data_IF_288159611545
#
_entry.id   IF_288159611545
#
_cell.length_a   1.000
_cell.length_b   1.000
_cell.length_c   1.000
_cell.angle_alpha   90.00
_cell.angle_beta   90.00
_cell.angle_gamma   90.00
#
_symmetry.space_group_name_H-M   'P 1'
#
loop_
_entity.id
_entity.type
_entity.pdbx_description
1 polymer ?
#
# COMPACT_ATOMS: atom_id res chain seq x y z
N UNK A 1 50.12 -45.10 22.08
CA UNK A 1 49.01 -44.61 21.02
C UNK A 1 47.55 -44.29 22.08
N UNK A 2 47.95 -43.22 22.80
CA UNK A 2 46.39 -42.21 23.57
C UNK A 2 46.08 -41.47 23.02
N UNK A 3 46.71 -40.69 22.40
CA UNK A 3 46.63 -39.30 21.77
C UNK A 3 45.80 -38.74 20.58
N UNK A 4 45.51 -40.15 19.35
CA UNK A 4 45.35 -40.07 18.28
C UNK A 4 43.60 -40.02 18.82
N UNK A 5 42.60 -40.57 19.31
CA UNK A 5 41.55 -40.61 19.56
C UNK A 5 41.01 -40.15 20.13
N UNK A 6 41.63 -38.89 21.10
CA UNK A 6 41.49 -37.42 21.56
C UNK A 6 41.56 -36.42 20.11
N UNK A 7 42.40 -36.39 19.57
CA UNK A 7 42.40 -35.89 18.41
C UNK A 7 40.65 -35.84 17.81
N UNK A 8 40.51 -37.38 17.27
CA UNK A 8 39.21 -37.78 16.78
C UNK A 8 37.92 -37.32 17.26
N UNK A 9 38.01 -37.35 18.47
CA UNK A 9 36.69 -36.95 19.55
C UNK A 9 36.51 -35.48 19.06
N UNK A 10 37.53 -34.25 19.17
CA UNK A 10 37.70 -32.84 19.01
C UNK A 10 36.83 -32.75 17.79
N UNK A 11 37.97 -33.62 16.35
CA UNK A 11 37.16 -33.22 15.05
C UNK A 11 35.29 -33.73 14.99
N UNK A 12 35.02 -34.41 15.49
CA UNK A 12 33.86 -34.39 15.35
C UNK A 12 32.48 -33.75 15.94
N UNK A 13 33.45 -33.07 17.07
CA UNK A 13 32.47 -32.07 17.56
C UNK A 13 32.16 -30.31 17.32
N UNK A 14 33.19 -30.26 16.47
CA UNK A 14 33.65 -28.85 15.51
C UNK A 14 32.95 -28.77 14.17
N UNK A 15 32.82 -30.56 13.64
CA UNK A 15 32.04 -30.58 12.49
C UNK A 15 30.23 -30.33 12.18
N UNK A 16 30.17 -31.02 13.37
CA UNK A 16 28.51 -30.66 13.87
C UNK A 16 28.13 -29.03 13.88
N UNK A 17 28.44 -28.27 14.27
CA UNK A 17 28.39 -26.81 14.28
C UNK A 17 28.22 -26.31 12.85
N UNK A 18 29.00 -26.58 12.06
CA UNK A 18 29.53 -26.00 10.60
C UNK A 18 28.41 -26.39 9.79
N UNK A 19 27.45 -27.88 9.89
CA UNK A 19 26.68 -28.44 9.77
C UNK A 19 25.22 -27.53 10.26
N UNK A 20 24.94 -27.21 11.44
CA UNK A 20 24.44 -26.63 12.00
C UNK A 20 24.02 -25.24 11.21
N UNK A 21 24.84 -25.13 11.05
CA UNK A 21 24.88 -23.19 10.46
C UNK A 21 24.37 -22.95 8.91
N UNK A 22 24.70 -24.14 8.06
CA UNK A 22 24.53 -24.17 6.95
C UNK A 22 22.92 -24.59 6.70
N UNK A 23 22.59 -25.47 7.32
CA UNK A 23 21.05 -25.80 7.89
C UNK A 23 20.06 -24.54 7.78
N UNK A 24 20.98 -23.70 9.07
CA UNK A 24 19.76 -22.58 9.63
C UNK A 24 19.77 -21.14 8.53
N UNK A 25 20.84 -21.38 7.85
CA UNK A 25 20.63 -20.06 6.21
C UNK A 25 19.63 -20.68 5.09
N UNK A 26 19.74 -21.86 4.74
CA UNK A 26 19.03 -22.36 3.43
C UNK A 26 17.41 -22.10 3.98
N UNK A 27 17.10 -22.80 5.58
CA UNK A 27 16.00 -22.70 6.00
C UNK A 27 15.33 -21.29 5.98
N UNK A 28 15.96 -20.23 6.64
CA UNK A 28 16.00 -19.16 6.41
C UNK A 28 15.43 -18.60 5.42
N UNK A 29 16.17 -18.76 4.18
CA UNK A 29 15.84 -18.95 2.80
C UNK A 29 14.33 -19.10 2.26
N UNK A 30 14.18 -20.02 2.55
CA UNK A 30 13.25 -21.08 2.11
C UNK A 30 12.00 -20.12 2.75
N UNK A 31 12.12 -19.49 3.99
CA UNK A 31 11.05 -18.93 4.11
C UNK A 31 10.60 -17.52 4.09
N UNK A 32 11.72 -17.17 3.74
CA UNK A 32 11.45 -15.29 2.56
C UNK A 32 11.31 -15.60 1.25
N UNK A 33 11.53 -17.14 1.05
CA UNK A 33 10.38 -17.17 -0.47
C UNK A 33 9.30 -17.43 -0.95
N UNK A 34 8.53 -17.83 0.44
CA UNK A 34 7.45 -18.38 0.74
C UNK A 34 6.22 -17.15 1.18
N UNK A 35 6.97 -16.06 0.86
CA UNK A 35 6.27 -15.10 1.56
C UNK A 35 5.61 -14.53 0.32
N UNK A 36 3.97 -14.23 0.55
CA UNK A 36 3.74 -14.30 -0.68
C UNK A 36 3.61 -12.72 -0.97
N UNK A 37 3.75 -12.04 -1.87
CA UNK A 37 4.03 -10.71 -2.05
C UNK A 37 2.65 -10.47 -2.89
N UNK A 38 1.71 -9.53 -1.64
CA UNK A 38 1.11 -9.30 -2.42
C UNK A 38 1.09 -7.78 -2.86
N UNK A 39 1.76 -7.86 -4.46
CA UNK A 39 1.63 -7.00 -5.25
C UNK A 39 0.44 -6.66 -5.47
N UNK A 40 -0.29 -5.52 -5.11
CA UNK A 40 -1.89 -5.40 -5.27
C UNK A 40 -1.50 -4.16 -6.67
N UNK A 41 -1.81 -4.81 -7.61
CA UNK A 41 -2.01 -4.56 -9.04
C UNK A 41 -2.98 -3.15 -8.70
N UNK A 42 -2.69 -2.13 -8.62
CA UNK A 42 -3.77 -0.88 -8.73
C UNK A 42 -3.73 -0.80 -10.38
N UNK A 43 -5.08 -1.34 -10.65
CA UNK A 43 -5.77 -0.93 -11.98
C UNK A 43 -5.48 0.43 -12.82
N UNK A 44 -4.88 0.51 -13.98
CA UNK A 44 -4.80 1.53 -14.95
C UNK A 44 -6.24 2.76 -14.85
N UNK A 45 -7.11 1.76 -14.57
CA UNK A 45 -8.61 3.19 -14.34
C UNK A 45 -8.49 3.59 -12.78
N UNK A 46 -7.67 2.55 -11.44
CA UNK A 46 -7.79 3.74 -10.91
C UNK A 46 -7.44 4.24 -10.96
N UNK A 47 -6.19 4.30 -11.22
CA UNK A 47 -4.96 5.63 -11.59
C UNK A 47 -5.22 6.91 -12.21
N UNK A 48 -6.23 6.53 -13.15
CA UNK A 48 -7.03 7.26 -14.27
C UNK A 48 -7.65 8.36 -13.17
N UNK A 49 -9.34 7.86 -12.41
CA UNK A 49 -9.62 8.22 -11.61
C UNK A 49 -9.03 9.10 -10.35
N UNK A 50 -8.04 8.36 -9.96
CA UNK A 50 -7.51 9.44 -8.60
C UNK A 50 -6.77 10.36 -9.65
N UNK A 51 -6.63 10.66 -10.29
CA UNK A 51 -5.93 12.19 -11.60
C UNK A 51 -6.66 12.92 -11.67
N UNK A 52 -8.22 11.91 -12.29
CA UNK A 52 -9.78 12.73 -12.94
C UNK A 52 -9.86 13.54 -10.85
N UNK A 53 -9.81 13.14 -10.57
CA UNK A 53 -10.56 13.23 -8.94
C UNK A 53 -9.25 14.92 -8.39
N UNK A 54 -8.25 14.90 -8.36
CA UNK A 54 -7.10 15.72 -8.36
C UNK A 54 -7.51 16.94 -9.08
N UNK A 55 -7.79 16.89 -10.77
CA UNK A 55 -8.31 17.47 -11.21
C UNK A 55 -9.68 18.94 -10.99
N UNK A 56 -10.26 17.72 -10.28
CA UNK A 56 -11.84 18.33 -9.48
C UNK A 56 -11.21 19.51 -8.88
N UNK A 57 -10.61 18.98 -7.62
CA UNK A 57 -9.70 19.93 -6.71
C UNK A 57 -9.37 21.21 -7.13
N UNK A 58 -8.39 21.32 -8.31
CA UNK A 58 -8.05 21.99 -8.73
C UNK A 58 -8.73 23.27 -9.55
N UNK A 59 -10.48 22.52 -10.34
CA UNK A 59 -10.91 23.46 -10.91
C UNK A 59 -12.00 24.08 -9.75
N UNK A 60 -12.04 23.53 -8.51
CA UNK A 60 -12.63 24.25 -7.54
C UNK A 60 -11.74 25.81 -6.99
N UNK A 61 -10.31 25.47 -6.74
CA UNK A 61 -9.93 26.57 -7.13
C UNK A 61 -9.41 27.50 -7.53
N UNK A 62 -9.55 27.16 -8.53
CA UNK A 62 -9.44 28.36 -9.59
C UNK A 62 -10.88 28.75 -10.33
N UNK A 63 -12.11 28.16 -10.01
CA UNK A 63 -13.45 28.34 -10.44
C UNK A 63 -13.78 29.63 -9.12
N UNK A 64 -14.62 30.71 -9.93
CA UNK A 64 -15.65 31.37 -8.90
C UNK A 64 -16.52 31.21 -9.12
N UNK A 65 -17.54 31.11 -7.49
CA UNK A 65 -19.09 30.69 -8.26
C UNK A 65 -19.95 31.49 -7.19
N UNK A 66 -21.09 31.77 -8.37
CA UNK A 66 -21.49 33.58 -8.07
C UNK A 66 -22.42 32.90 -6.55
N UNK A 67 -22.55 32.04 -6.10
CA UNK A 67 -23.43 31.87 -4.57
C UNK A 67 -22.32 31.52 -3.55
N UNK A 68 -23.06 32.41 -2.23
CA UNK A 68 -22.13 32.32 -1.35
C UNK A 68 -22.13 31.29 0.02
N UNK A 69 -22.64 30.43 -0.21
CA UNK A 69 -23.00 29.14 0.66
C UNK A 69 -21.43 28.40 0.84
N UNK A 70 -21.46 28.13 2.27
CA UNK A 70 -19.94 27.55 3.13
C UNK A 70 -19.94 26.33 2.49
N UNK A 71 -20.40 25.74 1.11
CA UNK A 71 -20.38 24.27 1.02
C UNK A 71 -20.51 24.21 -0.19
N UNK A 72 -19.73 23.39 -1.12
CA UNK A 72 -19.64 22.67 -2.30
C UNK A 72 -19.63 21.57 -2.62
N UNK A 73 -20.83 20.80 -3.24
CA UNK A 73 -21.14 19.59 -3.39
C UNK A 73 -20.57 19.38 -4.64
N UNK A 74 -19.77 18.28 -4.54
CA UNK A 74 -19.48 17.44 -5.64
C UNK A 74 -20.63 15.77 -5.76
N UNK A 75 -21.69 16.13 -6.58
CA UNK A 75 -22.76 14.75 -7.24
C UNK A 75 -21.96 13.57 -7.87
N UNK A 76 -21.92 12.26 -7.76
CA UNK A 76 -21.89 11.15 -8.19
C UNK A 76 -23.29 10.94 -8.44
N UNK A 77 -23.55 10.99 -9.95
CA UNK A 77 -24.90 10.23 -10.57
C UNK A 77 -24.68 9.15 -11.04
N UNK A 78 -25.59 8.20 -10.54
CA UNK A 78 -25.43 7.17 -11.31
C UNK A 78 -24.06 6.20 -10.95
N UNK A 79 -23.70 5.27 -11.58
CA UNK A 79 -22.67 3.99 -11.63
C UNK A 79 -21.20 5.26 -11.23
N UNK A 80 -20.47 5.02 -9.89
CA UNK A 80 -19.51 5.41 -9.73
C UNK A 80 -18.05 5.02 -9.44
N UNK A 81 -17.51 5.20 -11.25
CA UNK A 81 -16.38 4.67 -11.27
C UNK A 81 -14.95 5.41 -10.38
N UNK A 82 -15.18 6.31 -9.67
CA UNK A 82 -14.15 7.21 -8.72
C UNK A 82 -14.18 6.15 -7.78
N UNK A 83 -15.08 5.58 -6.99
CA UNK A 83 -14.59 4.49 -6.34
C UNK A 83 -14.23 5.10 -5.16
N UNK A 84 -13.19 5.03 -4.40
CA UNK A 84 -12.34 5.72 -3.39
C UNK A 84 -11.96 7.32 -3.76
N UNK A 85 -11.75 7.27 -4.85
CA UNK A 85 -10.83 8.18 -5.70
C UNK A 85 -11.34 9.93 -5.15
N UNK A 86 -12.16 10.22 -5.01
CA UNK A 86 -12.96 11.42 -4.40
C UNK A 86 -12.76 11.31 -2.68
N UNK A 87 -12.97 10.05 -1.91
CA UNK A 87 -12.48 10.03 -1.09
C UNK A 87 -11.83 11.49 0.28
N UNK A 88 -10.89 11.54 -0.46
CA UNK A 88 -9.74 12.19 0.08
C UNK A 88 -10.20 13.86 0.01
N UNK A 89 -11.28 13.96 -0.97
CA UNK A 89 -11.75 15.85 -0.63
C UNK A 89 -12.88 15.64 -0.24
N UNK A 90 -13.91 14.73 0.40
CA UNK A 90 -14.73 14.86 1.88
C UNK A 90 -14.10 15.53 3.10
N UNK A 91 -15.05 16.92 2.90
CA UNK A 91 -14.64 17.74 4.43
C UNK A 91 -13.31 18.44 3.74
N UNK A 92 -12.64 18.73 2.80
CA UNK A 92 -11.85 20.05 2.57
C UNK A 92 -12.45 21.00 2.56
N UNK A 93 -11.42 22.00 3.16
CA UNK A 93 -11.44 23.38 2.42
C UNK A 93 -11.13 23.74 1.49
N UNK A 94 -12.16 24.38 0.42
CA UNK A 94 -11.63 25.13 -0.50
C UNK A 94 -12.17 26.57 -0.10
N UNK A 95 -11.17 27.93 -0.65
CA UNK A 95 -11.91 29.19 -0.64
C UNK A 95 -12.49 29.68 0.24
N UNK A 96 -12.36 28.86 1.57
CA UNK A 96 -13.51 29.20 2.76
C UNK A 96 -14.59 28.46 2.99
N UNK A 97 -14.70 27.37 1.83
CA UNK A 97 -16.10 26.32 1.78
C UNK A 97 -15.75 25.18 1.94
N UNK A 98 -16.83 24.20 2.50
CA UNK A 98 -16.31 23.20 2.96
C UNK A 98 -16.72 22.28 1.42
N UNK A 99 -15.71 20.88 0.82
CA UNK A 99 -16.43 20.19 -0.32
C UNK A 99 -17.34 19.36 0.49
N UNK A 100 -18.45 18.60 0.03
CA UNK A 100 -18.86 17.23 -0.04
C UNK A 100 -18.96 16.66 -0.70
N UNK A 101 -18.87 15.36 -0.75
CA UNK A 101 -19.52 14.33 -2.24
C UNK A 101 -20.80 13.99 -1.95
N UNK A 102 -21.67 13.71 -2.38
CA UNK A 102 -23.12 13.17 -2.62
C UNK A 102 -22.52 12.19 -3.95
N UNK A 103 -23.42 10.74 -3.59
CA UNK A 103 -23.52 10.15 -4.46
C UNK A 103 -25.43 10.13 -4.33
N UNK A 104 -25.94 10.50 -5.76
CA UNK A 104 -27.11 9.96 -5.88
C UNK A 104 -27.48 9.14 -6.94
N UNK A 105 -28.70 8.43 -6.23
CA UNK A 105 -29.13 7.37 -7.46
C UNK A 105 -29.94 8.34 -8.38
N UNK A 106 -30.37 7.08 -9.35
CA UNK A 106 -31.40 7.71 -10.53
C UNK A 106 -32.89 7.20 -10.66
#
# INVERSE_FOLDING_TARGET
MRNADRQLLLARILSARKVFWRGTLLGVAYICFQVPHQASAQSLSSREYEIKAAYLYNFIKYVDWPSYGDTISIGVLGNDPFGTALAPLNGKIVKGRRLLIKHLDS
#
